data_IF_766623783233
#
_entry.id   IF_766623783233
#
_cell.length_a   1.000
_cell.length_b   1.000
_cell.length_c   1.000
_cell.angle_alpha   90.00
_cell.angle_beta   90.00
_cell.angle_gamma   90.00
#
_symmetry.space_group_name_H-M   'P 1'
#
loop_
_entity.id
_entity.type
_entity.pdbx_description
1 polymer ?
#
# COMPACT_ATOMS: atom_id res chain seq x y z
N UNK A 1 -61.82 47.32 -17.00
CA UNK A 1 -61.22 47.87 -18.54
C UNK A 1 -59.77 47.56 -18.63
N UNK A 2 -59.82 46.81 -19.52
CA UNK A 2 -57.96 46.71 -20.08
C UNK A 2 -57.03 45.87 -18.90
N UNK A 3 -56.32 44.73 -19.41
CA UNK A 3 -56.41 44.10 -21.09
C UNK A 3 -55.53 43.07 -20.35
N UNK A 4 -55.19 41.63 -20.79
CA UNK A 4 -55.01 40.42 -20.33
C UNK A 4 -54.19 40.20 -21.45
N UNK A 5 -52.73 40.46 -21.80
CA UNK A 5 -51.61 39.70 -23.13
C UNK A 5 -50.82 38.60 -22.62
N UNK A 6 -51.86 37.66 -23.63
CA UNK A 6 -51.53 36.49 -23.83
C UNK A 6 -50.25 36.36 -24.82
N UNK A 7 -49.23 35.62 -24.96
CA UNK A 7 -48.66 35.21 -25.48
C UNK A 7 -48.19 33.37 -25.59
N UNK A 8 -48.92 33.25 -27.04
CA UNK A 8 -48.90 32.04 -27.32
C UNK A 8 -47.87 32.07 -28.56
N UNK A 9 -46.71 31.18 -28.81
CA UNK A 9 -45.85 30.88 -29.59
C UNK A 9 -45.76 29.82 -29.82
N UNK A 10 -46.20 29.29 -31.40
CA UNK A 10 -46.26 27.69 -31.79
C UNK A 10 -45.54 27.19 -32.57
N UNK A 11 -44.90 25.88 -32.33
CA UNK A 11 -44.62 24.54 -33.60
C UNK A 11 -43.72 25.25 -34.48
N UNK A 12 -42.52 24.07 -33.79
CA UNK A 12 -42.09 23.03 -34.94
C UNK A 12 -40.47 23.43 -35.00
N UNK A 13 -39.50 23.04 -34.94
CA UNK A 13 -38.77 22.06 -35.73
C UNK A 13 -37.66 21.72 -35.18
N UNK A 14 -38.30 20.10 -35.35
CA UNK A 14 -37.51 18.97 -35.49
C UNK A 14 -37.23 18.70 -36.73
N UNK A 15 -35.89 17.67 -37.60
CA UNK A 15 -34.47 17.13 -36.88
C UNK A 15 -33.43 17.01 -37.64
N UNK A 16 -32.09 16.99 -36.64
CA UNK A 16 -30.91 16.36 -37.27
C UNK A 16 -30.44 15.87 -36.52
N UNK A 17 -30.69 14.37 -36.65
CA UNK A 17 -30.02 13.11 -35.75
C UNK A 17 -28.37 13.70 -36.01
N UNK A 18 -27.09 13.98 -34.68
CA UNK A 18 -26.11 14.19 -34.87
C UNK A 18 -25.86 12.54 -33.83
N UNK A 19 -25.85 10.88 -33.66
CA UNK A 19 -25.61 10.74 -32.97
C UNK A 19 -23.98 10.62 -33.14
N UNK A 20 -23.34 11.20 -32.38
CA UNK A 20 -22.10 10.77 -31.39
C UNK A 20 -22.32 10.12 -30.83
N UNK A 21 -22.31 8.66 -30.61
CA UNK A 21 -21.97 7.57 -29.82
C UNK A 21 -21.24 8.11 -28.63
N UNK A 22 -20.46 9.17 -27.79
CA UNK A 22 -20.48 8.39 -26.26
C UNK A 22 -20.78 7.05 -26.03
N UNK A 23 -19.89 6.03 -25.98
CA UNK A 23 -19.78 5.39 -25.85
C UNK A 23 -19.17 5.35 -23.95
N UNK A 24 -20.28 5.62 -23.23
CA UNK A 24 -19.85 5.22 -21.62
C UNK A 24 -20.00 3.80 -21.63
N UNK A 25 -18.44 3.85 -21.88
CA UNK A 25 -17.65 2.46 -20.57
C UNK A 25 -17.77 3.06 -19.72
N UNK A 26 -18.80 3.00 -19.27
CA UNK A 26 -18.83 2.53 -17.67
C UNK A 26 -18.02 1.92 -17.46
N UNK A 27 -16.89 1.98 -16.75
CA UNK A 27 -16.50 1.54 -16.11
C UNK A 27 -17.07 1.30 -14.40
N UNK A 28 -17.14 -0.08 -14.86
CA UNK A 28 -17.96 -0.84 -13.91
C UNK A 28 -16.88 -1.45 -13.15
N UNK A 29 -16.87 -0.32 -12.20
CA UNK A 29 -15.91 -0.97 -11.10
C UNK A 29 -16.46 -2.64 -10.97
N UNK A 30 -15.34 -3.53 -10.75
CA UNK A 30 -15.46 -4.42 -10.38
C UNK A 30 -15.97 -4.81 -9.37
N UNK A 31 -17.95 -5.41 -9.75
CA UNK A 31 -18.35 -5.71 -8.62
C UNK A 31 -17.45 -7.03 -7.44
N UNK A 32 -17.49 -6.36 -5.98
CA UNK A 32 -16.53 -6.76 -5.21
C UNK A 32 -17.26 -8.34 -5.03
N UNK A 33 -16.59 -8.99 -5.78
CA UNK A 33 -16.62 -10.38 -5.34
C UNK A 33 -16.08 -10.67 -4.36
N UNK A 34 -16.80 -11.14 -3.09
CA UNK A 34 -16.34 -12.03 -2.05
C UNK A 34 -15.33 -12.99 -2.37
N UNK A 35 -13.98 -12.85 -3.17
CA UNK A 35 -13.25 -14.13 -3.43
C UNK A 35 -12.52 -13.74 -2.22
N UNK A 36 -12.84 -14.82 -0.83
CA UNK A 36 -11.43 -15.27 0.18
C UNK A 36 -10.35 -15.40 -0.81
N UNK A 37 -9.40 -14.74 -0.85
CA UNK A 37 -8.19 -15.14 -1.82
C UNK A 37 -8.15 -17.08 -1.17
N UNK A 38 -8.55 -18.17 -2.55
CA UNK A 38 -8.58 -19.21 -3.17
C UNK A 38 -6.89 -19.98 -3.43
N UNK A 39 -5.96 -18.74 -3.13
CA UNK A 39 -4.80 -19.39 -3.93
C UNK A 39 -4.28 -19.52 -2.13
N UNK A 40 -3.09 -20.50 -2.11
CA UNK A 40 -2.69 -21.09 -1.06
C UNK A 40 -1.66 -20.08 -0.73
N UNK A 41 -1.84 -19.72 0.54
CA UNK A 41 -0.93 -18.76 1.37
C UNK A 41 0.68 -18.56 1.02
N UNK A 42 1.18 -19.93 0.48
CA UNK A 42 2.65 -19.65 -0.01
C UNK A 42 2.63 -18.79 -1.02
N UNK A 43 1.42 -18.35 -2.41
CA UNK A 43 1.29 -17.80 -2.96
C UNK A 43 1.29 -15.94 -2.44
N UNK A 44 0.80 -15.81 -1.12
CA UNK A 44 1.26 -14.79 -0.24
C UNK A 44 3.05 -13.82 -0.42
N UNK A 45 3.93 -15.04 -0.06
CA UNK A 45 5.24 -14.53 -0.03
C UNK A 45 5.68 -13.36 -1.34
N UNK A 46 6.20 -12.08 -0.85
CA UNK A 46 6.48 -11.53 -2.06
C UNK A 46 7.36 -10.71 -2.04
N UNK A 47 8.20 -11.96 -3.19
CA UNK A 47 10.02 -11.49 -3.27
C UNK A 47 10.95 -10.38 -4.17
N UNK A 48 9.77 -9.35 -4.07
CA UNK A 48 10.11 -8.31 -4.58
C UNK A 48 10.34 -7.22 -3.60
N UNK A 49 10.33 -7.60 -2.04
CA UNK A 49 10.01 -6.76 -1.09
C UNK A 49 11.87 -7.79 -0.33
N UNK A 50 12.46 -6.94 0.32
CA UNK A 50 13.41 -7.80 1.00
C UNK A 50 13.09 -8.19 2.26
N UNK A 51 13.92 -9.54 2.45
CA UNK A 51 13.44 -10.50 3.85
C UNK A 51 13.27 -9.62 5.10
N UNK A 52 12.33 -9.86 5.98
CA UNK A 52 12.20 -9.21 6.87
C UNK A 52 13.69 -8.60 8.04
N UNK A 53 13.18 -7.62 8.49
CA UNK A 53 14.37 -7.35 9.78
C UNK A 53 13.57 -6.28 10.74
N UNK A 54 11.91 -6.61 10.56
CA UNK A 54 10.80 -6.71 11.41
C UNK A 54 10.95 -7.31 13.06
N UNK A 55 11.31 -7.21 14.11
CA UNK A 55 11.25 -8.17 14.37
C UNK A 55 10.24 -8.08 15.54
N UNK A 56 8.79 -7.13 15.71
CA UNK A 56 7.85 -7.34 16.44
C UNK A 56 7.06 -7.78 15.46
N UNK A 57 6.20 -9.52 15.59
CA UNK A 57 5.00 -9.25 14.13
C UNK A 57 4.09 -8.46 14.30
N UNK A 58 3.31 -8.12 15.90
CA UNK A 58 2.47 -7.44 16.47
C UNK A 58 2.92 -5.99 15.85
N UNK A 59 4.12 -5.10 15.52
CA UNK A 59 4.14 -3.94 14.71
C UNK A 59 3.47 -4.72 13.05
N UNK A 60 4.14 -5.44 12.78
CA UNK A 60 3.64 -5.55 11.10
C UNK A 60 2.33 -5.93 11.28
N UNK A 61 1.22 -6.25 11.98
CA UNK A 61 -0.50 -6.26 12.05
C UNK A 61 -0.53 -4.84 12.63
N UNK A 62 0.38 -4.16 13.25
CA UNK A 62 -0.41 -2.49 13.50
C UNK A 62 0.05 -1.97 12.17
N UNK A 63 1.13 -2.22 11.81
CA UNK A 63 1.43 -1.29 10.36
C UNK A 63 0.36 -1.79 8.87
N UNK A 64 0.18 -2.50 8.93
CA UNK A 64 -1.55 -2.56 8.07
C UNK A 64 -2.07 -2.17 8.56
N UNK A 65 -2.96 -1.94 9.70
CA UNK A 65 -3.79 -1.40 10.50
C UNK A 65 -3.61 0.49 10.11
N UNK A 66 -2.31 0.39 10.58
CA UNK A 66 -2.21 2.27 10.16
C UNK A 66 -1.81 2.83 8.56
N UNK A 67 -1.69 1.60 7.78
CA UNK A 67 -1.94 1.88 5.98
C UNK A 67 -3.01 1.73 5.70
N UNK A 68 -3.92 1.70 6.50
CA UNK A 68 -5.65 1.49 6.52
C UNK A 68 -6.30 2.48 6.77
N UNK A 69 -5.13 3.70 7.47
CA UNK A 69 -6.19 4.54 8.07
C UNK A 69 -4.78 5.90 7.62
N UNK A 70 -4.83 5.47 6.65
CA UNK A 70 -4.02 6.71 5.21
C UNK A 70 -2.34 6.90 6.06
N UNK A 71 -2.02 6.16 6.77
CA UNK A 71 -0.29 6.53 7.55
C UNK A 71 0.44 5.41 6.68
N UNK A 72 0.96 6.21 5.37
CA UNK A 72 1.44 5.41 3.84
C UNK A 72 2.61 5.76 3.25
N UNK A 73 3.47 6.86 5.00
CA UNK A 73 4.64 6.93 4.55
C UNK A 73 6.04 5.87 5.74
N UNK A 74 7.06 5.89 5.36
CA UNK A 74 8.15 5.50 6.28
C UNK A 74 8.03 5.91 7.63
N UNK A 75 8.08 7.40 7.52
CA UNK A 75 8.01 8.17 8.59
C UNK A 75 6.98 8.19 9.03
N UNK A 76 5.84 8.24 8.67
CA UNK A 76 4.32 8.35 9.30
C UNK A 76 4.33 7.20 10.02
N UNK A 77 4.55 5.73 9.29
CA UNK A 77 4.43 4.66 10.06
C UNK A 77 5.19 4.84 11.42
N UNK A 78 6.27 4.95 11.48
CA UNK A 78 7.65 5.03 12.30
C UNK A 78 6.88 5.65 13.72
N UNK A 79 6.54 7.10 13.00
CA UNK A 79 5.71 7.65 13.76
C UNK A 79 4.60 7.01 14.71
N UNK A 80 3.70 6.63 14.14
CA UNK A 80 2.53 5.54 14.23
C UNK A 80 3.01 4.36 15.59
N UNK A 81 3.94 3.39 15.26
CA UNK A 81 4.47 2.64 15.90
C UNK A 81 5.52 3.09 17.33
N UNK A 82 5.49 4.06 17.28
CA UNK A 82 6.42 4.56 18.28
C UNK A 82 8.33 4.36 18.33
N UNK A 83 7.99 3.60 16.84
CA UNK A 83 9.86 3.47 16.64
C UNK A 83 9.94 4.69 16.15
N UNK A 84 11.54 4.43 15.66
CA UNK A 84 12.99 5.43 15.02
C UNK A 84 12.34 5.48 13.85
N UNK A 85 12.72 6.46 12.93
CA UNK A 85 12.89 6.50 11.65
C UNK A 85 12.79 5.81 10.51
N UNK A 86 13.79 5.23 11.24
CA UNK A 86 14.68 4.11 10.22
C UNK A 86 13.54 2.38 9.63
N UNK A 87 12.96 2.40 11.37
CA UNK A 87 12.42 1.25 11.09
C UNK A 87 10.90 1.25 10.51
N UNK A 88 10.03 2.35 10.26
CA UNK A 88 8.80 2.88 9.67
C UNK A 88 9.13 2.04 8.07
N UNK A 89 10.59 1.87 7.55
CA UNK A 89 11.04 1.39 6.35
C UNK A 89 11.04 0.17 6.36
N UNK A 90 11.16 -0.51 7.69
CA UNK A 90 11.49 -2.25 7.83
C UNK A 90 10.29 -2.70 8.19
N UNK A 91 9.24 -2.19 8.61
CA UNK A 91 7.86 -2.78 9.52
C UNK A 91 6.90 -2.71 7.68
N UNK A 92 6.82 -1.57 6.99
CA UNK A 92 6.39 -1.61 5.66
C UNK A 92 6.80 -2.75 4.69
N UNK A 93 7.80 -3.12 4.74
CA UNK A 93 8.86 -4.11 4.12
C UNK A 93 8.79 -5.62 4.49
N UNK A 94 8.13 -5.76 5.52
CA UNK A 94 8.13 -6.95 6.32
C UNK A 94 6.41 -7.31 6.14
N UNK A 95 5.49 -6.16 6.14
CA UNK A 95 4.41 -6.37 5.60
C UNK A 95 4.35 -6.40 3.84
N UNK A 96 5.12 -6.17 3.50
CA UNK A 96 4.85 -6.47 1.73
C UNK A 96 5.67 -7.50 1.35
N UNK A 97 6.78 -7.66 2.34
CA UNK A 97 6.89 -9.51 2.26
C UNK A 97 6.12 -9.95 2.38
N UNK A 98 5.19 -10.02 2.99
CA UNK A 98 4.56 -10.93 3.54
C UNK A 98 3.22 -10.90 3.09
N UNK A 99 2.81 -9.78 2.13
CA UNK A 99 1.80 -9.91 0.51
C UNK A 99 0.56 -8.71 1.30
N UNK A 100 1.20 -7.88 2.47
CA UNK A 100 -0.22 -7.56 3.11
C UNK A 100 -0.39 -6.04 2.44
N UNK A 101 0.58 -5.63 1.91
CA UNK A 101 0.84 -4.09 1.39
C UNK A 101 1.49 -4.29 0.36
N UNK A 102 1.45 -3.11 -0.42
CA UNK A 102 2.26 -2.97 -1.80
C UNK A 102 2.57 -0.93 -2.29
N UNK A 103 4.03 -1.38 -2.48
CA UNK A 103 4.34 0.02 -2.90
C UNK A 103 3.32 0.97 -3.86
N UNK A 104 2.80 1.43 -4.39
CA UNK A 104 2.17 2.40 -5.22
C UNK A 104 3.06 2.99 -5.95
N UNK A 105 3.09 4.00 -7.24
CA UNK A 105 3.30 5.30 -7.21
C UNK A 105 2.57 5.61 -7.76
N UNK A 106 1.48 7.00 -6.64
CA UNK A 106 0.20 7.52 -7.60
C UNK A 106 0.46 8.46 -8.40
N UNK A 107 -0.75 9.00 -9.22
CA UNK A 107 -0.63 9.69 -10.50
C UNK A 107 0.64 11.05 -10.12
N UNK A 108 0.69 11.63 -9.42
CA UNK A 108 1.50 12.58 -8.63
C UNK A 108 2.80 12.49 -8.76
N UNK A 109 2.81 11.10 -9.03
CA UNK A 109 4.66 10.77 -8.70
C UNK A 109 4.97 10.39 -7.47
N UNK A 110 3.78 10.58 -6.60
CA UNK A 110 4.22 10.45 -4.67
C UNK A 110 4.31 8.73 -4.52
N UNK A 111 5.26 8.17 -4.22
CA UNK A 111 5.16 7.13 -3.99
C UNK A 111 4.55 6.63 -2.23
N UNK A 112 3.67 5.98 -2.48
CA UNK A 112 2.36 5.51 -0.90
C UNK A 112 2.55 3.71 -1.03
N UNK A 113 2.33 3.86 -0.06
CA UNK A 113 1.85 2.35 1.00
C UNK A 113 0.65 2.21 0.57
N UNK A 114 0.04 1.26 -0.24
CA UNK A 114 -1.34 0.71 0.38
C UNK A 114 -1.52 -0.85 0.42
N UNK A 115 -2.83 -1.13 0.96
CA UNK A 115 -3.17 -2.17 1.31
C UNK A 115 -3.00 -3.30 -0.26
N UNK A 116 -2.78 -4.40 0.09
CA UNK A 116 -3.02 -4.94 -0.87
C UNK A 116 -4.99 -6.08 -1.06
N UNK A 117 -5.12 -6.69 -1.36
CA UNK A 117 -6.67 -7.73 -1.59
C UNK A 117 -6.48 -8.63 -0.34
N UNK A 118 -4.96 -9.12 0.11
CA UNK A 118 -4.92 -9.76 1.39
C UNK A 118 -4.88 -8.60 2.57
N UNK A 119 -4.32 -7.51 2.58
CA UNK A 119 -4.19 -6.90 3.58
C UNK A 119 -5.47 -5.65 3.52
N UNK A 120 -6.47 -5.40 3.08
CA UNK A 120 -7.69 -5.30 3.24
C UNK A 120 -9.01 -6.39 3.90
N UNK A 121 -8.23 -7.35 3.72
CA UNK A 121 -9.10 -8.80 4.30
C UNK A 121 -8.78 -8.50 5.87
N UNK A 122 -7.30 -8.93 6.13
CA UNK A 122 -7.12 -8.41 7.65
C UNK A 122 -7.30 -7.67 8.21
N UNK A 123 -8.14 -6.40 7.68
CA UNK A 123 -8.15 -5.11 8.45
C UNK A 123 -9.47 -5.21 9.13
N UNK A 124 -10.33 -6.44 8.48
CA UNK A 124 -11.78 -6.94 8.65
C UNK A 124 -11.81 -7.80 9.72
N UNK A 125 -10.80 -8.93 9.76
CA UNK A 125 -11.09 -9.28 10.67
C UNK A 125 -10.51 -8.92 12.19
N UNK A 126 -10.98 -9.97 13.04
CA UNK A 126 -11.21 -9.68 14.13
C UNK A 126 -9.98 -10.21 14.83
N UNK A 127 -9.38 -9.70 16.13
CA UNK A 127 -7.96 -9.53 16.53
C UNK A 127 -7.34 -11.30 16.84
N UNK A 128 -8.17 -12.26 17.02
CA UNK A 128 -7.55 -13.16 17.13
C UNK A 128 -7.23 -14.23 15.78
N UNK A 129 -8.38 -13.78 14.74
CA UNK A 129 -7.93 -14.21 13.53
C UNK A 129 -7.13 -13.42 12.80
N UNK A 130 -7.04 -12.34 12.76
CA UNK A 130 -5.83 -11.83 12.17
C UNK A 130 -4.56 -11.94 12.77
N UNK A 131 -4.43 -12.29 14.43
CA UNK A 131 -3.24 -12.61 14.85
C UNK A 131 -2.56 -14.36 14.42
N UNK A 132 -3.91 -14.85 14.45
CA UNK A 132 -4.05 -16.13 13.32
C UNK A 132 -3.25 -16.66 12.05
N UNK A 133 -4.12 -15.59 11.05
CA UNK A 133 -3.61 -15.17 9.82
C UNK A 133 -2.38 -14.52 9.58
N UNK A 134 -1.91 -13.76 10.47
CA UNK A 134 -0.54 -13.10 10.54
C UNK A 134 0.70 -14.31 10.71
N UNK A 135 0.07 -15.01 11.44
CA UNK A 135 1.19 -16.68 12.31
C UNK A 135 1.35 -17.53 10.92
N UNK A 136 0.44 -17.49 10.58
CA UNK A 136 0.06 -18.78 9.05
C UNK A 136 0.95 -18.00 8.60
N UNK A 137 0.72 -16.80 8.06
CA UNK A 137 2.04 -16.38 6.96
C UNK A 137 3.36 -15.97 7.39
N UNK A 138 3.70 -15.78 8.63
CA UNK A 138 4.87 -15.99 9.14
C UNK A 138 5.76 -17.69 9.17
N UNK A 139 5.10 -18.21 9.98
CA UNK A 139 5.25 -19.83 9.75
C UNK A 139 5.53 -20.60 8.15
N UNK A 140 4.99 -19.56 7.09
CA UNK A 140 4.89 -20.03 5.63
C UNK A 140 6.41 -19.58 5.13
N UNK A 141 7.47 -18.58 5.94
CA UNK A 141 8.59 -18.01 5.39
C UNK A 141 9.59 -18.64 5.40
N UNK A 142 10.26 -19.06 4.45
CA UNK A 142 11.40 -20.67 4.57
C UNK A 142 12.28 -19.81 5.94
N UNK A 143 12.50 -18.32 5.75
CA UNK A 143 13.27 -17.97 7.46
C UNK A 143 12.74 -18.44 8.62
N UNK A 144 11.17 -18.53 8.73
CA UNK A 144 10.60 -19.30 9.96
C UNK A 144 10.85 -20.16 9.71
N UNK A 145 10.35 -20.70 8.72
CA UNK A 145 10.55 -22.48 8.46
C UNK A 145 11.78 -23.20 8.90
N UNK A 146 12.83 -22.90 7.95
CA UNK A 146 14.32 -23.56 8.70
C UNK A 146 14.49 -22.83 10.28
N UNK A 147 14.07 -21.72 11.12
CA UNK A 147 14.14 -21.67 12.59
C UNK A 147 13.67 -22.78 13.35
N UNK A 148 12.41 -23.21 12.59
CA UNK A 148 11.27 -24.21 13.27
C UNK A 148 12.20 -25.52 13.11
N UNK A 149 13.00 -26.18 12.05
CA UNK A 149 14.13 -27.02 12.05
C UNK A 149 15.50 -27.01 12.72
N UNK A 150 16.15 -25.93 12.45
CA UNK A 150 17.38 -26.22 13.00
C UNK A 150 17.91 -24.81 13.56
N UNK A 151 16.79 -24.31 14.33
CA UNK A 151 16.94 -22.70 15.11
C UNK A 151 17.65 -21.71 14.46
N UNK A 152 18.39 -20.80 14.92
CA UNK A 152 18.87 -19.58 14.41
C UNK A 152 19.75 -19.94 12.90
N UNK A 153 20.66 -21.17 13.37
CA UNK A 153 21.36 -21.60 11.85
C UNK A 153 20.53 -22.13 10.76
N UNK A 154 19.54 -22.76 11.24
CA UNK A 154 18.04 -23.25 9.92
C UNK A 154 17.52 -22.13 9.33
N UNK A 155 17.74 -21.06 9.92
CA UNK A 155 17.07 -19.63 9.74
C UNK A 155 18.25 -18.81 8.66
N UNK A 156 19.21 -18.97 8.99
CA UNK A 156 20.08 -18.44 8.88
C UNK A 156 20.28 -18.98 7.15
N UNK A 157 20.43 -20.39 7.29
CA UNK A 157 21.13 -21.04 5.91
C UNK A 157 19.68 -21.02 5.06
N UNK A 158 18.67 -21.20 5.61
CA UNK A 158 17.62 -20.73 4.73
C UNK A 158 17.86 -19.33 3.42
N UNK A 159 17.91 -18.48 4.62
CA UNK A 159 17.93 -16.91 3.67
C UNK A 159 19.24 -16.86 2.63
N UNK A 160 20.16 -17.90 3.23
CA UNK A 160 21.54 -18.03 2.50
C UNK A 160 20.94 -18.46 0.84
N UNK A 161 20.26 -19.47 0.91
CA UNK A 161 19.81 -19.86 -0.09
C UNK A 161 18.45 -19.04 -1.44
N UNK A 162 18.26 -18.55 -0.55
CA UNK A 162 17.36 -17.25 -1.70
C UNK A 162 17.68 -15.79 -1.37
N UNK A 163 19.05 -15.53 -0.65
CA UNK A 163 19.68 -13.89 -1.18
C UNK A 163 21.20 -14.13 -0.70
N UNK A 164 21.65 -13.28 -1.78
CA UNK A 164 23.58 -13.06 -1.96
C UNK A 164 23.16 -11.62 -0.41
N UNK A 165 24.18 -12.23 0.55
CA UNK A 165 23.85 -11.11 2.02
C UNK A 165 25.02 -11.14 2.49
N UNK A 166 25.69 -10.41 3.28
CA UNK A 166 26.77 -10.54 3.94
C UNK A 166 26.49 -11.49 5.25
N UNK A 167 26.77 -11.84 6.49
CA UNK A 167 27.08 -12.49 7.17
C UNK A 167 25.94 -11.52 8.49
N UNK A 168 26.87 -11.15 8.53
CA UNK A 168 25.83 -10.00 9.62
C UNK A 168 24.53 -9.33 9.28
N UNK A 169 24.30 -9.35 8.33
CA UNK A 169 22.74 -9.24 7.48
C UNK A 169 22.20 -10.45 7.40
N UNK A 170 22.29 -11.60 7.31
CA UNK A 170 21.61 -12.58 7.45
C UNK A 170 21.38 -13.14 8.73
N UNK A 171 22.50 -13.02 9.78
CA UNK A 171 22.08 -13.02 11.11
C UNK A 171 21.24 -12.17 11.72
N UNK A 172 21.12 -10.85 11.19
CA UNK A 172 19.98 -9.93 11.62
C UNK A 172 18.88 -10.07 10.95
N UNK A 173 18.32 -10.96 10.19
CA UNK A 173 17.10 -11.38 9.68
C UNK A 173 17.08 -12.60 10.38
N UNK A 174 17.81 -13.82 10.40
CA UNK A 174 17.64 -14.94 11.47
C UNK A 174 16.96 -14.87 12.76
N UNK A 175 17.09 -13.53 13.60
CA UNK A 175 17.15 -12.76 14.59
C UNK A 175 15.94 -12.33 14.35
N UNK A 176 15.31 -12.08 13.03
CA UNK A 176 13.52 -11.66 12.80
C UNK A 176 12.77 -12.70 12.75
N UNK A 177 13.50 -14.00 11.79
CA UNK A 177 12.27 -15.47 12.01
C UNK A 177 12.26 -16.05 13.44
N UNK A 178 13.38 -15.71 14.09
CA UNK A 178 13.53 -16.13 15.80
C UNK A 178 12.65 -15.19 16.39
N UNK A 179 12.45 -13.90 16.10
CA UNK A 179 11.80 -13.50 17.24
C UNK A 179 10.19 -13.95 16.70
N UNK A 180 9.71 -13.87 15.58
CA UNK A 180 8.44 -14.22 14.75
C UNK A 180 7.94 -15.55 15.28
N UNK A 181 8.96 -16.51 15.44
CA UNK A 181 8.53 -17.86 15.68
C UNK A 181 8.03 -17.76 17.14
N UNK A 182 9.25 -17.16 17.71
CA UNK A 182 9.16 -17.42 19.50
C UNK A 182 7.57 -16.67 20.25
N UNK A 183 7.12 -15.06 19.14
CA UNK A 183 5.74 -14.54 19.74
C UNK A 183 4.67 -15.33 18.96
N UNK A 184 5.12 -16.05 17.96
CA UNK A 184 3.90 -17.32 17.27
C UNK A 184 3.53 -18.23 18.47
N UNK A 185 4.54 -18.89 19.30
CA UNK A 185 4.67 -19.48 20.32
C UNK A 185 4.01 -19.07 21.71
N UNK A 186 3.86 -17.57 22.02
CA UNK A 186 3.56 -17.30 23.18
C UNK A 186 2.31 -17.33 22.98
N UNK A 187 2.01 -17.63 24.70
CA UNK A 187 0.24 -17.68 25.20
C UNK A 187 -0.26 -16.22 24.70
N UNK A 188 0.81 -15.32 25.25
CA UNK A 188 -0.06 -13.55 25.12
C UNK A 188 -0.30 -13.14 23.47
N UNK A 189 0.42 -13.78 22.70
CA UNK A 189 0.19 -12.98 21.52
C UNK A 189 -0.81 -12.20 20.87
N UNK A 190 -2.20 -12.65 21.11
CA UNK A 190 -3.17 -12.14 20.46
C UNK A 190 -3.37 -11.13 21.58
N UNK A 191 -3.34 -10.90 22.75
CA UNK A 191 -3.46 -9.87 23.86
C UNK A 191 -2.39 -9.15 23.61
N UNK A 192 -1.16 -9.48 23.29
CA UNK A 192 0.07 -8.40 22.56
C UNK A 192 -0.45 -7.68 21.09
N UNK A 193 -0.85 -8.28 20.03
CA UNK A 193 -1.49 -8.26 19.50
C UNK A 193 -2.08 -7.15 19.15
N UNK A 194 -3.36 -7.20 19.70
CA UNK A 194 -4.52 -6.61 20.16
C UNK A 194 -4.12 -5.11 20.75
N UNK A 195 -3.36 -4.88 21.72
CA UNK A 195 -3.07 -4.06 23.00
C UNK A 195 -1.38 -2.77 21.94
N UNK A 196 -0.87 -3.60 21.12
CA UNK A 196 0.05 -2.96 20.40
C UNK A 196 -0.61 -2.31 19.34
N UNK A 197 -1.35 -2.72 18.61
CA UNK A 197 -2.38 -2.40 17.74
C UNK A 197 -3.01 -1.45 18.15
N UNK A 198 -3.46 -1.28 19.24
CA UNK A 198 -4.25 -0.63 19.96
C UNK A 198 -3.53 1.03 20.62
N UNK A 199 -2.50 0.73 20.91
CA UNK A 199 -1.57 1.95 21.11
C UNK A 199 -1.04 2.30 20.11
N UNK A 200 -1.07 1.64 19.20
CA UNK A 200 -0.30 2.42 17.38
C UNK A 200 -1.54 3.63 16.70
N UNK A 201 -2.80 2.60 17.35
CA UNK A 201 -3.83 3.65 16.83
C UNK A 201 -4.37 5.04 17.29
N UNK A 202 -3.89 5.12 18.69
CA UNK A 202 -3.56 6.33 19.62
C UNK A 202 -3.03 7.72 18.52
N UNK A 203 -2.04 7.33 17.55
CA UNK A 203 -1.08 8.36 16.64
C UNK A 203 -1.41 8.13 15.52
N UNK A 204 -2.76 7.10 14.95
CA UNK A 204 -2.84 7.22 13.45
C UNK A 204 -3.41 8.85 12.57
N UNK A 205 -4.02 9.63 13.77
CA UNK A 205 -4.75 10.51 13.01
C UNK A 205 -3.23 11.78 13.01
N UNK A 206 -2.91 11.67 13.76
CA UNK A 206 -0.92 12.52 13.24
C UNK A 206 -0.56 12.09 12.68
N UNK A 207 -0.13 10.80 12.78
CA UNK A 207 0.66 10.13 11.56
C UNK A 207 0.06 10.07 10.41
N UNK A 208 -0.83 10.24 9.49
CA UNK A 208 -1.57 10.44 8.46
C UNK A 208 -1.84 11.60 8.13
N UNK A 209 -1.90 12.52 8.91
CA UNK A 209 -1.53 14.42 9.04
C UNK A 209 -0.01 14.25 8.01
N UNK A 210 1.01 14.08 8.93
CA UNK A 210 2.20 13.74 8.31
C UNK A 210 2.34 13.47 7.28
N UNK A 211 2.09 12.14 6.68
CA UNK A 211 2.00 11.34 5.55
C UNK A 211 1.40 12.18 4.55
N UNK A 212 0.60 13.02 5.16
CA UNK A 212 0.04 13.84 3.85
C UNK A 212 0.68 15.11 3.37
N UNK A 213 1.27 15.57 4.75
CA UNK A 213 2.17 16.53 4.23
C UNK A 213 3.45 16.33 3.87
N UNK A 214 3.51 15.58 3.94
CA UNK A 214 4.95 14.91 3.18
C UNK A 214 4.85 14.02 1.62
N UNK A 215 3.13 13.72 1.47
CA UNK A 215 3.57 13.59 -0.28
C UNK A 215 3.11 15.16 -0.44
N UNK A 216 2.87 15.82 -0.02
CA UNK A 216 2.59 17.40 -0.95
C UNK A 216 4.03 17.80 -1.23
N UNK A 217 4.54 17.71 -0.03
CA UNK A 217 6.28 18.15 -0.11
C UNK A 217 7.03 17.36 -1.77
N UNK A 218 6.31 16.02 -1.13
CA UNK A 218 7.40 15.04 -2.50
C UNK A 218 6.92 15.06 -3.92
N UNK A 219 5.16 15.59 -3.76
CA UNK A 219 4.51 15.98 -4.79
C UNK A 219 5.11 17.64 -6.20
N UNK A 220 5.52 18.42 -4.98
CA UNK A 220 5.51 19.73 -5.19
C UNK A 220 7.06 19.71 -5.43
N UNK A 221 7.94 18.64 -5.28
CA UNK A 221 9.62 18.30 -5.78
C UNK A 221 9.66 17.76 -6.91
N UNK A 222 8.64 16.93 -7.62
CA UNK A 222 8.21 15.98 -8.28
C UNK A 222 8.21 16.82 -9.84
N UNK A 223 9.26 16.38 -11.09
CA UNK A 223 10.22 16.73 -11.93
C UNK A 223 8.81 16.64 -12.57
N UNK A 224 7.97 17.83 -13.13
CA UNK A 224 6.95 18.33 -13.83
C UNK A 224 7.09 17.45 -15.13
N UNK A 225 6.28 16.34 -15.67
CA UNK A 225 6.57 15.60 -16.31
C UNK A 225 5.88 16.52 -17.72
N UNK A 226 7.14 16.36 -19.12
CA UNK A 226 7.24 17.09 -20.19
C UNK A 226 5.99 17.25 -20.72
N UNK A 227 4.95 18.77 -20.87
CA UNK A 227 4.05 18.45 -21.22
C UNK A 227 3.99 18.10 -22.94
N UNK A 228 3.83 17.26 -23.11
CA UNK A 228 3.82 17.19 -25.26
C UNK A 228 2.97 17.86 -25.50
N UNK A 229 3.70 18.76 -26.42
CA UNK A 229 2.73 19.77 -27.39
C UNK A 229 1.70 18.75 -27.74
N UNK A 230 0.56 19.58 -27.39
CA UNK A 230 -0.89 18.50 -28.70
C UNK A 230 -0.45 19.07 -30.18
N UNK A 231 0.18 19.60 -30.55
CA UNK A 231 -0.05 20.39 -31.88
C UNK A 231 1.00 19.32 -32.36
N UNK A 232 2.43 19.32 -32.29
CA UNK A 232 3.55 19.10 -32.64
C UNK A 232 4.22 17.51 -31.94
N UNK A 233 3.52 16.87 -31.06
CA UNK A 233 3.75 15.46 -30.20
C UNK A 233 5.14 15.76 -29.61
N UNK A 234 5.79 16.99 -29.62
CA UNK A 234 7.40 16.88 -29.35
C UNK A 234 7.18 17.29 -27.76
N UNK A 235 8.25 16.37 -26.73
CA UNK A 235 8.13 17.17 -25.46
C UNK A 235 8.70 18.85 -25.39
N UNK A 236 7.83 19.36 -24.07
CA UNK A 236 8.24 20.91 -24.02
C UNK A 236 9.30 20.49 -22.94
N UNK A 237 10.07 21.56 -23.20
CA UNK A 237 11.00 21.48 -21.79
C UNK A 237 10.63 22.27 -20.82
N UNK A 238 10.67 21.89 -19.54
CA UNK A 238 10.92 23.10 -18.66
C UNK A 238 10.45 24.59 -18.28
N UNK A 239 11.13 24.67 -19.81
CA UNK A 239 10.94 26.58 -19.70
C UNK A 239 9.52 26.73 -20.03
N UNK A 240 8.58 25.75 -20.77
CA UNK A 240 7.23 25.93 -21.20
C UNK A 240 7.44 26.73 -22.48
N UNK A 241 8.59 26.42 -23.27
CA UNK A 241 8.54 27.30 -24.78
C UNK A 241 8.49 26.25 -26.22
N UNK A 242 7.92 25.86 -26.90
CA UNK A 242 7.78 25.50 -27.63
C UNK A 242 8.77 25.83 -28.72
N UNK A 243 10.31 26.28 -29.55
CA UNK A 243 10.69 26.29 -30.44
C UNK A 243 10.23 26.16 -31.88
N UNK A 244 9.37 25.33 -31.89
CA UNK A 244 8.78 25.97 -33.08
C UNK A 244 7.59 27.17 -33.21
N UNK A 245 8.38 28.16 -34.23
CA UNK A 245 7.46 29.65 -34.65
C UNK A 245 6.04 28.94 -35.11
N UNK A 246 5.21 28.12 -35.11
CA UNK A 246 4.27 28.13 -35.85
C UNK A 246 3.74 26.76 -34.88
N UNK A 247 2.48 26.90 -34.35
CA UNK A 247 1.43 25.78 -33.85
C UNK A 247 0.41 26.75 -33.67
N UNK A 248 -0.54 26.67 -34.61
CA UNK A 248 -1.74 27.53 -34.63
C UNK A 248 -2.92 26.47 -34.14
#
# INVERSE_FOLDING_TARGET
MRGMTTIIFDEAQHPREAAGRFTDKAHTAPEAALLAPTGTLTEAINDAYPIPQANSLEKVSATVSAVAADVTTPRSVALALGVDDRQGAYYLGAAGYLGLVEHDTDFEGAAAWRLTALGEHMTRLEDHERAALLAELAESTPAVAGYRENGEEGAADAISEVAELGDETIGRRAATAASWAKTIDAQSYVADESRVTAEARENFALAAAAARDERAVIAARAPKVAEVCQNCFTEIPASGTCGSFTCV
#
